data_IF_875110885492
#
_entry.id   IF_875110885492
#
_cell.length_a   1.000
_cell.length_b   1.000
_cell.length_c   1.000
_cell.angle_alpha   90.00
_cell.angle_beta   90.00
_cell.angle_gamma   90.00
#
_symmetry.space_group_name_H-M   'P 1'
#
loop_
_entity.id
_entity.type
_entity.pdbx_description
1 polymer ?
#
# COMPACT_ATOMS: atom_id res chain seq x y z
N UNK A 1 16.98 -11.15 -5.39
CA UNK A 1 16.34 -10.37 -6.54
C UNK A 1 15.39 -10.92 -6.01
N UNK A 2 14.80 -12.31 -5.57
CA UNK A 2 13.43 -12.70 -5.94
C UNK A 2 12.62 -12.31 -4.47
N UNK A 3 13.04 -12.15 -3.23
CA UNK A 3 12.65 -11.17 -2.12
C UNK A 3 11.58 -9.70 -2.70
N UNK A 4 12.98 -9.06 -3.15
CA UNK A 4 12.42 -7.84 -3.94
C UNK A 4 11.03 -7.80 -4.90
N UNK A 5 11.41 -8.61 -5.51
CA UNK A 5 10.63 -9.04 -6.57
C UNK A 5 9.34 -9.10 -6.11
N UNK A 6 9.05 -10.29 -4.68
CA UNK A 6 7.75 -10.63 -4.86
C UNK A 6 7.61 -9.54 -3.86
N UNK A 7 7.77 -8.83 -3.00
CA UNK A 7 7.86 -7.34 -2.25
C UNK A 7 6.95 -6.74 -2.92
N UNK A 8 7.73 -6.04 -3.89
CA UNK A 8 7.12 -4.66 -4.85
C UNK A 8 6.36 -5.17 -5.91
N UNK A 9 6.46 -6.55 -6.46
CA UNK A 9 4.96 -6.85 -7.25
C UNK A 9 4.15 -7.47 -6.95
N UNK A 10 4.56 -8.38 -5.62
CA UNK A 10 3.10 -8.21 -5.16
C UNK A 10 2.21 -7.59 -4.45
N UNK A 11 3.17 -6.31 -4.01
CA UNK A 11 2.14 -4.89 -3.83
C UNK A 11 1.54 -4.07 -4.79
N UNK A 12 1.59 -4.32 -6.08
CA UNK A 12 1.49 -4.26 -7.37
C UNK A 12 0.21 -4.55 -7.99
N UNK A 13 0.25 -5.96 -7.83
CA UNK A 13 -0.92 -6.78 -7.36
C UNK A 13 -1.76 -6.35 -6.55
N UNK A 14 -1.35 -6.02 -5.13
CA UNK A 14 -2.07 -5.58 -3.78
C UNK A 14 -2.98 -4.32 -4.77
N UNK A 15 -2.41 -3.33 -4.85
CA UNK A 15 -2.86 -2.12 -6.00
C UNK A 15 -3.80 -1.82 -6.67
N UNK A 16 -3.37 -2.98 -7.93
CA UNK A 16 -4.25 -2.97 -8.99
C UNK A 16 -5.59 -3.40 -8.58
N UNK A 17 -6.03 -4.71 -7.54
CA UNK A 17 -6.98 -5.52 -6.67
C UNK A 17 -7.50 -4.31 -6.20
N UNK A 18 -6.85 -3.41 -5.42
CA UNK A 18 -7.42 -2.32 -4.52
C UNK A 18 -8.05 -1.46 -5.28
N UNK A 19 -7.20 -1.18 -6.64
CA UNK A 19 -8.12 -0.05 -7.34
C UNK A 19 -9.19 -0.50 -8.26
N UNK A 20 -8.99 -1.55 -9.03
CA UNK A 20 -10.59 -2.18 -9.09
C UNK A 20 -11.51 -2.20 -7.94
N UNK A 21 -11.56 -2.88 -7.01
CA UNK A 21 -12.25 -2.61 -5.75
C UNK A 21 -13.08 -1.18 -5.35
N UNK A 22 -12.11 -0.45 -5.44
CA UNK A 22 -12.35 1.37 -5.19
C UNK A 22 -12.95 1.83 -6.33
N UNK A 23 -12.80 1.47 -7.65
CA UNK A 23 -13.29 1.90 -9.16
C UNK A 23 -15.15 1.42 -8.46
N UNK A 24 -15.14 -0.16 -8.08
CA UNK A 24 -16.73 -1.07 -8.09
C UNK A 24 -17.57 -0.20 -6.94
N UNK A 25 -17.16 0.62 -5.42
CA UNK A 25 -17.63 1.14 -4.61
C UNK A 25 -17.78 2.34 -4.83
N UNK A 26 -16.96 3.71 -5.57
CA UNK A 26 -17.23 4.64 -5.98
C UNK A 26 -18.60 4.38 -6.61
N UNK A 27 -19.19 5.96 -6.21
CA UNK A 27 -19.09 6.42 -5.23
C UNK A 27 -19.86 6.35 -4.16
N UNK A 28 -20.39 5.44 -3.79
CA UNK A 28 -21.00 5.26 -2.96
C UNK A 28 -20.63 4.91 -1.31
N UNK A 29 -19.02 4.46 -1.47
CA UNK A 29 -18.20 4.18 -0.52
C UNK A 29 -16.90 5.30 -0.07
N UNK A 30 -16.69 5.22 -1.36
CA UNK A 30 -15.34 6.32 -1.95
C UNK A 30 -15.18 7.18 -2.37
N UNK A 31 -14.95 8.49 -2.53
CA UNK A 31 -15.03 9.66 -3.03
C UNK A 31 -14.11 9.57 -4.64
N UNK A 32 -14.77 9.82 -5.52
CA UNK A 32 -13.89 9.86 -6.86
C UNK A 32 -12.13 10.32 -7.03
N UNK A 33 -12.18 11.16 -6.02
CA UNK A 33 -10.82 11.92 -6.10
C UNK A 33 -9.78 10.73 -5.68
N UNK A 34 -10.05 10.41 -4.42
CA UNK A 34 -9.47 9.30 -3.53
C UNK A 34 -9.07 8.10 -4.71
N UNK A 35 -9.94 7.46 -5.36
CA UNK A 35 -10.07 6.65 -6.92
C UNK A 35 -8.71 7.49 -7.83
N UNK A 36 -8.67 8.33 -8.79
CA UNK A 36 -7.57 9.27 -9.24
C UNK A 36 -6.23 9.11 -8.71
N UNK A 37 -6.84 8.87 -7.01
CA UNK A 37 -5.13 9.27 -6.56
C UNK A 37 -4.49 7.89 -5.81
N UNK A 38 -5.39 6.88 -5.95
CA UNK A 38 -4.68 5.33 -6.24
C UNK A 38 -4.43 4.93 -7.74
N UNK A 39 -5.42 5.20 -8.74
CA UNK A 39 -5.57 4.95 -9.82
C UNK A 39 -3.79 5.63 -10.69
N UNK A 40 -3.55 6.69 -9.97
CA UNK A 40 -2.02 7.58 -10.62
C UNK A 40 -0.98 6.69 -9.67
N UNK A 41 -1.01 6.58 -8.68
CA UNK A 41 0.20 5.87 -8.27
C UNK A 41 0.37 4.63 -8.64
N UNK A 42 -0.47 3.47 -8.77
CA UNK A 42 -0.96 2.06 -9.33
C UNK A 42 -0.36 2.01 -10.57
N UNK A 43 -0.80 2.82 -11.82
CA UNK A 43 0.22 2.76 -12.69
C UNK A 43 1.47 3.59 -12.81
N UNK A 44 1.86 4.52 -11.87
CA UNK A 44 3.17 5.05 -11.99
C UNK A 44 3.90 4.22 -10.91
N UNK A 45 3.76 2.85 -9.76
CA UNK A 45 4.39 1.88 -9.48
C UNK A 45 4.63 0.99 -10.38
N UNK A 46 3.77 0.83 -11.11
CA UNK A 46 3.85 -0.23 -12.27
C UNK A 46 4.57 -0.27 -13.50
N UNK A 47 4.66 0.79 -13.93
CA UNK A 47 5.74 1.22 -14.48
C UNK A 47 7.05 1.76 -14.01
N UNK A 48 7.36 2.14 -13.15
CA UNK A 48 8.24 1.92 -12.43
C UNK A 48 9.51 1.02 -12.07
N UNK A 49 8.25 -0.42 -11.41
CA UNK A 49 8.72 -1.75 -11.36
C UNK A 49 8.80 -2.41 -12.69
N UNK A 50 8.00 -2.23 -13.96
CA UNK A 50 8.96 -2.65 -15.45
C UNK A 50 10.26 -2.06 -15.78
N UNK A 51 10.21 -0.56 -15.44
CA UNK A 51 12.04 0.30 -15.54
C UNK A 51 12.51 -0.44 -14.94
N UNK A 52 12.51 -0.75 -13.29
CA UNK A 52 13.38 -1.68 -12.66
C UNK A 52 14.10 -3.48 -13.22
N UNK A 53 12.89 -3.93 -13.79
CA UNK A 53 12.95 -5.46 -14.02
C UNK A 53 13.74 -5.24 -15.66
N UNK A 54 13.00 -4.23 -16.32
CA UNK A 54 14.05 -4.21 -17.74
C UNK A 54 15.20 -3.70 -17.59
N UNK A 55 15.39 -2.88 -16.76
CA UNK A 55 17.57 -2.44 -16.88
C UNK A 55 17.90 -3.14 -16.03
N UNK A 56 17.53 -3.96 -14.73
CA UNK A 56 17.92 -4.96 -14.00
C UNK A 56 18.33 -6.23 -14.71
N UNK A 57 17.34 -6.53 -15.50
CA UNK A 57 17.87 -7.94 -16.32
C UNK A 57 18.62 -7.47 -17.67
N UNK A 58 18.68 -6.45 -17.95
CA UNK A 58 19.72 -5.49 -19.01
C UNK A 58 20.97 -5.87 -18.39
N UNK A 59 21.34 -5.38 -17.50
CA UNK A 59 22.75 -5.12 -16.45
C UNK A 59 22.67 -6.72 -16.51
N UNK A 60 22.25 -7.30 -16.03
CA UNK A 60 22.59 -9.05 -15.38
C UNK A 60 23.48 -9.04 -17.07
N UNK A 61 22.16 -8.90 -17.87
CA UNK A 61 22.74 -9.72 -19.37
C UNK A 61 24.09 -9.26 -19.76
N UNK A 62 24.08 -7.58 -19.71
CA UNK A 62 25.42 -7.18 -20.05
C UNK A 62 27.05 -7.92 -19.66
N UNK A 63 26.40 -8.02 -17.81
CA UNK A 63 27.31 -8.96 -16.75
C UNK A 63 27.93 -10.21 -18.19
N UNK A 64 27.02 -11.17 -17.82
CA UNK A 64 27.07 -12.21 -17.84
C UNK A 64 27.28 -12.84 -19.16
N UNK A 65 27.46 -11.80 -20.85
CA UNK A 65 27.95 -11.79 -21.54
C UNK A 65 29.91 -11.45 -21.49
N UNK A 66 29.91 -10.68 -20.66
CA UNK A 66 31.70 -10.87 -20.10
C UNK A 66 32.04 -11.48 -19.08
N UNK A 67 31.21 -12.07 -18.23
CA UNK A 67 31.56 -12.72 -16.99
C UNK A 67 30.53 -14.41 -17.15
N UNK A 68 30.73 -14.96 -18.03
CA UNK A 68 29.49 -15.82 -17.63
C UNK A 68 29.46 -17.00 -16.59
N UNK A 69 30.53 -17.03 -16.22
CA UNK A 69 30.79 -17.86 -14.96
C UNK A 69 30.79 -17.31 -13.44
N UNK A 70 30.52 -15.96 -13.44
CA UNK A 70 30.38 -15.46 -12.13
C UNK A 70 29.35 -14.90 -12.15
N UNK A 71 28.97 -14.89 -11.02
CA UNK A 71 27.15 -14.63 -10.42
C UNK A 71 27.06 -13.19 -10.54
N UNK A 72 26.16 -12.35 -10.62
CA UNK A 72 25.59 -11.17 -10.87
C UNK A 72 26.35 -10.56 -9.20
N UNK A 73 26.63 -9.50 -9.94
CA UNK A 73 27.45 -8.62 -8.78
C UNK A 73 26.03 -8.38 -7.90
N UNK A 74 26.28 -7.93 -6.54
CA UNK A 74 25.54 -7.94 -5.53
C UNK A 74 25.89 -6.47 -5.53
N UNK A 75 24.67 -5.20 -5.22
CA UNK A 75 24.55 -3.98 -5.50
C UNK A 75 25.77 -3.59 -4.25
N UNK A 76 26.08 -4.45 -3.12
CA UNK A 76 26.58 -3.11 -2.30
C UNK A 76 28.17 -3.82 -2.42
N UNK A 77 28.50 -4.49 -3.68
CA UNK A 77 30.03 -4.94 -3.52
C UNK A 77 30.85 -3.46 -4.29
N UNK A 78 32.11 -3.32 -3.70
CA UNK A 78 32.93 -2.28 -3.72
C UNK A 78 33.68 -2.21 -5.00
N UNK A 79 32.78 -2.85 -6.02
CA UNK A 79 33.31 -2.90 -7.18
C UNK A 79 32.70 -2.16 -8.27
N UNK A 80 33.55 -1.06 -8.50
CA UNK A 80 32.49 0.24 -9.29
C UNK A 80 33.18 0.19 -10.85
N UNK A 81 32.22 0.55 -11.48
CA UNK A 81 32.91 0.14 -12.92
C UNK A 81 32.92 -0.92 -13.89
N UNK A 82 31.75 -2.33 -13.52
CA UNK A 82 31.47 -3.08 -14.08
C UNK A 82 30.65 -2.83 -15.39
N UNK A 83 30.77 -3.95 -16.35
CA UNK A 83 29.86 -4.27 -17.31
C UNK A 83 28.20 -3.93 -16.97
N UNK A 84 27.13 -3.36 -17.35
CA UNK A 84 26.25 -3.18 -17.44
C UNK A 84 25.70 -1.85 -15.96
N UNK A 85 26.81 -1.74 -14.99
CA UNK A 85 27.12 -0.63 -13.66
C UNK A 85 25.63 0.11 -13.81
N UNK A 86 25.86 0.78 -14.86
CA UNK A 86 24.95 2.20 -15.79
C UNK A 86 23.36 1.96 -15.55
N UNK A 87 23.16 0.62 -16.52
CA UNK A 87 21.71 -0.16 -16.02
C UNK A 87 21.49 -0.41 -15.09
N UNK A 88 22.15 -1.23 -14.42
CA UNK A 88 21.88 -1.62 -12.64
C UNK A 88 21.63 -0.11 -11.98
N UNK A 89 22.07 0.93 -11.71
CA UNK A 89 21.80 2.34 -11.07
C UNK A 89 20.64 2.66 -11.81
N UNK A 90 20.23 2.49 -13.02
CA UNK A 90 19.00 3.38 -13.36
C UNK A 90 17.36 2.00 -12.87
N UNK A 91 18.07 0.58 -12.97
CA UNK A 91 17.08 0.04 -12.20
C UNK A 91 16.78 0.11 -10.87
N UNK A 92 18.21 0.61 -10.03
CA UNK A 92 17.83 0.99 -8.24
C UNK A 92 16.99 1.99 -8.16
N UNK A 93 17.24 3.06 -9.25
CA UNK A 93 16.41 4.20 -8.95
C UNK A 93 15.30 3.80 -9.05
N UNK A 94 15.11 3.10 -10.24
CA UNK A 94 13.41 3.29 -10.57
C UNK A 94 12.80 1.72 -9.50
N UNK A 95 13.68 1.21 -8.68
CA UNK A 95 13.09 0.10 -7.91
C UNK A 95 12.32 1.24 -6.73
N UNK A 96 13.40 2.20 -6.35
CA UNK A 96 13.14 2.96 -5.18
C UNK A 96 12.02 3.91 -5.49
N UNK A 97 11.85 4.52 -6.76
CA UNK A 97 10.72 5.17 -7.26
C UNK A 97 9.50 4.47 -6.99
N UNK A 98 9.55 3.28 -7.21
CA UNK A 98 8.56 2.03 -7.39
C UNK A 98 7.97 2.17 -5.77
N UNK A 99 8.75 2.03 -4.82
CA UNK A 99 8.24 1.92 -3.24
C UNK A 99 7.96 3.47 -3.26
N UNK A 100 8.27 4.36 -2.93
CA UNK A 100 7.98 5.92 -2.99
C UNK A 100 6.26 5.65 -3.37
N UNK A 101 6.21 5.47 -4.61
CA UNK A 101 4.91 5.31 -4.81
C UNK A 101 3.67 4.54 -4.33
N UNK A 102 4.59 3.20 -4.08
CA UNK A 102 3.71 2.44 -3.25
C UNK A 102 2.91 3.28 -2.00
N UNK A 103 4.31 4.00 -0.76
CA UNK A 103 4.40 4.65 0.44
C UNK A 103 2.82 5.61 -0.02
N UNK A 104 3.00 6.36 -1.00
CA UNK A 104 1.93 7.19 -1.31
C UNK A 104 0.65 6.80 -1.36
N UNK A 105 0.58 5.54 -1.96
CA UNK A 105 -0.67 4.69 -2.41
C UNK A 105 -1.09 4.35 -1.03
N UNK A 106 0.11 4.14 0.01
CA UNK A 106 -0.66 3.53 1.60
C UNK A 106 -1.36 4.85 2.00
N UNK A 107 -0.98 6.54 1.85
CA UNK A 107 -1.57 7.33 2.54
C UNK A 107 -2.79 7.45 2.22
N UNK A 108 -3.36 6.78 0.67
CA UNK A 108 -4.71 7.20 0.17
C UNK A 108 -5.80 6.65 1.28
N UNK A 109 -5.35 5.36 2.39
CA UNK A 109 -6.22 4.67 3.06
C UNK A 109 -6.66 5.56 4.48
N UNK A 110 -5.64 7.05 4.38
CA UNK A 110 -6.10 8.00 5.70
C UNK A 110 -7.75 8.30 5.55
N UNK A 111 -8.45 8.36 4.85
CA UNK A 111 -9.47 8.81 5.05
C UNK A 111 -10.50 8.02 5.75
N UNK A 112 -10.16 7.01 5.10
CA UNK A 112 -11.74 5.48 5.28
C UNK A 112 -10.92 5.25 6.42
N UNK A 113 -9.69 5.30 7.42
CA UNK A 113 -9.72 4.56 8.63
C UNK A 113 -9.95 5.42 9.53
N UNK A 114 -9.87 7.08 9.30
CA UNK A 114 -10.67 7.98 9.97
C UNK A 114 -12.56 8.32 10.19
N UNK A 115 -12.64 7.51 9.13
CA UNK A 115 -14.37 7.92 8.95
C UNK A 115 -14.79 6.57 9.67
N UNK A 116 -14.24 5.02 9.55
CA UNK A 116 -13.97 3.71 10.75
C UNK A 116 -14.34 4.35 11.76
N UNK A 117 -13.06 5.37 12.48
CA UNK A 117 -12.94 5.71 13.77
C UNK A 117 -14.00 6.75 14.10
N UNK A 118 -14.71 7.32 13.69
CA UNK A 118 -15.21 8.14 13.88
C UNK A 118 -16.87 7.29 14.05
N UNK A 119 -17.04 6.51 12.80
CA UNK A 119 -18.12 5.51 13.35
C UNK A 119 -17.95 4.66 14.32
N UNK A 120 -16.85 4.14 14.71
CA UNK A 120 -17.20 3.13 16.14
C UNK A 120 -17.10 3.88 17.36
N UNK A 121 -16.45 5.19 17.63
CA UNK A 121 -16.56 6.35 18.47
C UNK A 121 -17.95 6.55 18.94
N UNK A 122 -18.82 6.72 18.08
CA UNK A 122 -19.72 7.65 17.91
C UNK A 122 -21.42 6.65 18.56
N UNK A 123 -20.73 5.07 18.12
CA UNK A 123 -21.87 4.02 18.22
C UNK A 123 -21.52 3.72 20.00
N UNK A 124 -20.25 3.62 19.70
CA UNK A 124 -19.87 3.32 21.42
C UNK A 124 -20.51 4.44 22.23
N UNK A 125 -20.63 5.37 22.18
CA UNK A 125 -21.17 6.60 23.16
C UNK A 125 -22.89 6.62 22.91
N UNK A 126 -23.38 6.15 21.82
CA UNK A 126 -24.85 6.23 21.77
C UNK A 126 -25.25 4.47 22.35
N UNK A 127 -24.84 3.75 22.51
CA UNK A 127 -24.74 2.29 23.11
C UNK A 127 -24.74 2.33 24.58
N UNK A 128 -23.97 3.31 25.13
CA UNK A 128 -23.40 3.70 26.49
C UNK A 128 -24.43 4.82 27.30
N UNK A 129 -25.00 5.43 26.37
CA UNK A 129 -26.14 6.18 27.03
C UNK A 129 -27.22 5.51 27.06
N UNK A 130 -27.45 4.99 25.94
CA UNK A 130 -28.80 4.09 25.80
C UNK A 130 -29.23 2.81 26.91
N UNK A 131 -27.97 2.33 27.21
CA UNK A 131 -27.83 1.67 28.59
C UNK A 131 -28.33 2.52 29.58
N UNK A 132 -27.40 3.32 29.61
CA UNK A 132 -27.62 4.14 31.09
C UNK A 132 -29.07 5.06 31.84
N UNK A 133 -29.91 5.10 30.31
CA UNK A 133 -31.27 5.23 30.39
C UNK A 133 -31.95 4.27 30.62
N UNK A 134 -31.80 3.29 30.03
CA UNK A 134 -32.54 1.93 30.44
C UNK A 134 -32.10 1.06 31.77
N UNK A 135 -31.02 1.79 32.47
CA UNK A 135 -30.66 1.58 33.93
C UNK A 135 -31.58 2.25 34.75
N UNK A 136 -31.45 3.47 34.64
CA UNK A 136 -32.81 4.89 35.16
C UNK A 136 -33.38 4.53 35.64
N UNK A 137 -34.58 4.01 33.76
CA UNK A 137 -35.72 3.51 34.61
C UNK A 137 -35.97 2.55 34.74
N UNK A 138 -35.08 1.79 35.40
CA UNK A 138 -35.38 0.10 36.02
C UNK A 138 -35.30 0.78 37.01
N UNK A 139 -34.57 2.18 37.76
CA UNK A 139 -33.96 2.07 39.27
C UNK A 139 -35.44 3.06 39.01
N UNK A 140 -36.20 3.78 38.55
CA UNK A 140 -37.33 4.39 38.91
C UNK A 140 -38.45 4.08 39.30
N UNK A 141 -38.80 2.83 38.28
CA UNK A 141 -39.34 1.26 38.29
C UNK A 141 -39.81 0.56 39.74
N UNK A 142 -38.24 0.32 39.87
CA UNK A 142 -38.00 -0.39 41.16
C UNK A 142 -38.38 0.55 42.34
N UNK A 143 -37.94 1.60 42.40
CA UNK A 143 -38.46 2.80 43.40
C UNK A 143 -40.01 2.87 43.91
N UNK A 144 -40.66 2.86 42.51
CA UNK A 144 -42.23 3.39 42.80
C UNK A 144 -42.99 1.73 43.35
N UNK A 145 -42.35 0.77 42.94
CA UNK A 145 -42.73 -0.10 44.10
C UNK A 145 -42.40 -0.63 45.28
N UNK A 146 -41.57 -0.19 45.71
CA UNK A 146 -41.17 -0.32 47.37
C UNK A 146 -42.10 0.83 48.41
N UNK A 147 -42.56 1.79 48.30
CA UNK A 147 -43.55 2.48 48.68
C UNK A 147 -45.23 1.95 48.29
#
# INVERSE_FOLDING_TARGET
MSAAFMTFGGFCLYMICQCYLTFKVTPHVTKWSVFYYRLAFTILSCFSLLFAIVFGVTAAHIYHQTYPDLPTPRPWSRRFYQPGYEFHQISAISEWTCAIFQIFFMQSFGPEFEEISVQFFLQSKYNSAESGISDSERDELETQHII
#
